data_IF_482604221474
#
_entry.id   IF_482604221474
#
_cell.length_a   1.000
_cell.length_b   1.000
_cell.length_c   1.000
_cell.angle_alpha   90.00
_cell.angle_beta   90.00
_cell.angle_gamma   90.00
#
_symmetry.space_group_name_H-M   'P 1'
#
loop_
_entity.id
_entity.type
_entity.pdbx_description
1 polymer ?
#
# COMPACT_ATOMS: atom_id res chain seq x y z
N UNK A 1 -39.73 -4.27 -40.60
CA UNK A 1 -38.58 -4.60 -40.30
C UNK A 1 -37.13 -3.91 -40.06
N UNK A 2 -37.60 -2.29 -41.27
CA UNK A 2 -36.24 -1.23 -40.93
C UNK A 2 -35.77 -1.01 -39.31
N UNK A 3 -37.26 -0.63 -38.48
CA UNK A 3 -36.70 0.06 -36.94
C UNK A 3 -36.17 -1.04 -36.33
N UNK A 4 -36.57 -2.42 -36.94
CA UNK A 4 -35.66 -3.87 -35.47
C UNK A 4 -34.59 -3.77 -35.91
N UNK A 5 -34.50 -3.85 -37.06
CA UNK A 5 -32.60 -3.57 -37.43
C UNK A 5 -31.75 -2.90 -36.80
N UNK A 6 -32.60 -1.51 -36.97
CA UNK A 6 -31.48 -0.29 -36.12
C UNK A 6 -31.72 -0.52 -34.22
N UNK A 7 -32.25 -1.35 -33.97
CA UNK A 7 -32.22 -1.55 -32.34
C UNK A 7 -31.52 -2.09 -32.27
N UNK A 8 -31.54 -3.68 -32.96
CA UNK A 8 -30.37 -5.10 -33.00
C UNK A 8 -28.77 -3.81 -32.86
N UNK A 9 -28.55 -3.29 -34.20
CA UNK A 9 -27.41 -2.80 -34.53
C UNK A 9 -27.02 -1.89 -33.28
N UNK A 10 -27.55 -0.94 -32.54
CA UNK A 10 -27.56 0.28 -31.86
C UNK A 10 -27.30 -0.82 -30.66
N UNK A 11 -27.78 -1.71 -29.92
CA UNK A 11 -27.94 -2.40 -28.83
C UNK A 11 -26.03 -3.19 -29.44
N UNK A 12 -25.72 -3.61 -30.41
CA UNK A 12 -24.69 -4.86 -30.68
C UNK A 12 -23.29 -3.59 -30.41
N UNK A 13 -23.56 -2.17 -30.82
CA UNK A 13 -22.65 -1.26 -30.90
C UNK A 13 -22.61 -0.75 -29.27
N UNK A 14 -23.46 -0.59 -28.94
CA UNK A 14 -23.61 -0.49 -27.08
C UNK A 14 -22.78 -1.43 -26.39
N UNK A 15 -22.98 -2.89 -26.84
CA UNK A 15 -22.21 -3.94 -26.41
C UNK A 15 -20.89 -4.23 -26.58
N UNK A 16 -20.51 -3.63 -27.87
CA UNK A 16 -19.01 -3.64 -28.19
C UNK A 16 -18.29 -2.28 -27.77
N UNK A 17 -18.90 -1.64 -27.39
CA UNK A 17 -18.24 -0.24 -27.25
C UNK A 17 -17.82 -0.51 -25.55
N UNK A 18 -19.44 -1.43 -25.15
CA UNK A 18 -18.96 -1.36 -22.98
C UNK A 18 -17.94 -2.18 -23.19
N UNK A 19 -17.44 -3.75 -24.20
CA UNK A 19 -16.53 -4.49 -24.56
C UNK A 19 -15.17 -4.05 -24.34
N UNK A 20 -14.71 -2.97 -25.25
CA UNK A 20 -14.21 -2.05 -25.64
C UNK A 20 -13.39 -1.66 -24.31
N UNK A 21 -13.74 -0.57 -23.20
CA UNK A 21 -14.01 -0.25 -22.17
C UNK A 21 -13.32 -1.38 -21.26
N UNK A 22 -13.79 -2.64 -21.29
CA UNK A 22 -13.13 -3.59 -20.24
C UNK A 22 -12.35 -4.27 -20.81
N UNK A 23 -11.91 -4.03 -22.17
CA UNK A 23 -10.13 -4.56 -22.30
C UNK A 23 -9.28 -2.98 -22.47
N UNK A 24 -9.56 -1.65 -21.91
CA UNK A 24 -8.55 -0.99 -21.66
C UNK A 24 -7.38 -1.05 -20.41
N UNK A 25 -6.18 -1.83 -21.13
CA UNK A 25 -5.31 -2.26 -19.68
C UNK A 25 -5.30 -1.32 -18.56
N UNK A 26 -5.44 -1.35 -17.55
CA UNK A 26 -4.96 -0.34 -16.36
C UNK A 26 -3.92 0.59 -17.15
N UNK A 27 -4.29 1.53 -17.03
CA UNK A 27 -2.73 2.67 -17.55
C UNK A 27 -1.34 2.45 -16.43
N UNK A 28 -0.40 2.19 -17.39
CA UNK A 28 0.87 2.86 -16.32
C UNK A 28 0.73 3.55 -16.18
N UNK A 29 0.88 3.99 -14.66
CA UNK A 29 0.44 5.16 -14.45
C UNK A 29 1.72 5.75 -14.43
N UNK A 30 2.66 6.00 -14.04
CA UNK A 30 3.79 7.26 -13.81
C UNK A 30 5.01 6.30 -13.10
N UNK A 31 5.89 6.57 -13.58
CA UNK A 31 7.56 6.57 -13.17
C UNK A 31 7.87 7.63 -12.10
N UNK A 32 8.25 7.38 -10.65
CA UNK A 32 8.61 8.45 -9.92
C UNK A 32 10.04 8.45 -10.05
N UNK A 33 10.35 9.61 -9.26
CA UNK A 33 11.90 10.09 -9.30
C UNK A 33 12.29 9.65 -7.84
N UNK A 34 12.90 9.02 -7.19
CA UNK A 34 13.12 8.30 -5.73
C UNK A 34 14.10 8.96 -5.17
N UNK A 35 13.69 10.60 -4.86
CA UNK A 35 14.73 11.99 -3.80
C UNK A 35 14.03 12.21 -2.62
N UNK A 36 12.72 11.51 -2.20
CA UNK A 36 12.38 12.32 -1.35
C UNK A 36 11.04 13.35 -1.40
N UNK A 37 11.39 14.00 -2.35
CA UNK A 37 10.51 15.41 -2.72
C UNK A 37 9.26 15.42 -2.41
N UNK A 38 8.55 14.55 -3.20
CA UNK A 38 7.25 13.72 -3.47
C UNK A 38 6.96 14.85 -4.29
N UNK A 39 7.16 15.66 -5.27
CA UNK A 39 7.18 16.62 -5.72
C UNK A 39 6.30 15.87 -7.03
N UNK A 40 6.58 14.74 -7.35
CA UNK A 40 6.18 14.25 -8.70
C UNK A 40 4.91 13.06 -8.82
N UNK A 41 4.54 13.21 -7.07
CA UNK A 41 3.53 12.00 -6.79
C UNK A 41 2.03 12.65 -7.20
N UNK A 42 2.24 13.79 -7.46
CA UNK A 42 0.56 14.27 -7.66
C UNK A 42 -0.69 14.00 -7.33
N UNK A 43 -1.19 13.51 -7.79
CA UNK A 43 -2.90 12.91 -7.14
C UNK A 43 -2.41 11.82 -6.59
N UNK A 44 -1.66 10.69 -6.35
CA UNK A 44 -1.16 9.57 -5.93
C UNK A 44 -0.57 9.73 -4.49
N UNK A 45 -0.28 10.90 -4.20
CA UNK A 45 0.13 11.45 -2.94
C UNK A 45 -1.41 11.79 -2.08
N UNK A 46 -1.43 11.42 -1.22
CA UNK A 46 -2.76 11.14 -0.08
C UNK A 46 -2.56 12.09 1.23
N UNK A 47 -3.41 13.17 1.42
CA UNK A 47 -3.30 13.74 2.72
C UNK A 47 -3.91 12.52 3.94
N UNK A 48 -3.10 13.03 4.70
CA UNK A 48 -4.02 12.09 6.41
C UNK A 48 -4.62 13.36 6.99
N UNK A 49 -5.30 13.10 7.79
CA UNK A 49 -5.52 13.86 9.58
C UNK A 49 -3.96 13.83 10.01
N UNK A 50 -3.64 15.43 10.82
CA UNK A 50 -3.08 15.56 11.45
C UNK A 50 -2.70 15.49 12.89
N UNK A 51 -4.34 14.54 13.29
CA UNK A 51 -4.62 14.41 14.52
C UNK A 51 -5.27 13.23 14.76
N UNK A 52 -5.29 12.27 14.27
CA UNK A 52 -6.05 11.11 14.54
C UNK A 52 -4.92 10.33 15.07
N UNK A 53 -3.42 9.86 14.95
CA UNK A 53 -3.13 9.03 15.88
C UNK A 53 -3.23 9.28 17.06
N UNK A 54 -3.34 7.60 18.08
CA UNK A 54 -3.63 7.45 18.73
C UNK A 54 -2.12 7.95 19.89
N UNK A 55 -1.04 7.93 19.71
CA UNK A 55 0.07 8.15 20.14
C UNK A 55 -0.07 10.00 20.08
N UNK A 56 -0.25 10.45 19.37
CA UNK A 56 -0.15 11.96 19.55
C UNK A 56 0.73 12.50 18.40
N UNK A 57 0.73 13.69 17.89
CA UNK A 57 1.51 14.48 16.83
C UNK A 57 2.64 14.13 16.60
N UNK A 58 3.78 13.90 17.46
CA UNK A 58 5.05 13.06 17.25
C UNK A 58 5.00 11.39 16.97
N UNK A 59 3.38 11.32 16.57
CA UNK A 59 3.53 9.50 16.05
C UNK A 59 2.71 9.63 14.93
N UNK A 60 2.57 10.45 14.03
CA UNK A 60 1.19 10.92 12.63
C UNK A 60 2.01 10.89 11.40
N UNK A 61 0.78 9.92 10.95
CA UNK A 61 1.27 9.94 9.22
C UNK A 61 0.12 11.23 8.96
N UNK A 62 1.28 11.78 8.03
CA UNK A 62 0.52 13.08 7.46
C UNK A 62 0.44 13.12 5.54
N UNK A 63 1.30 11.90 5.01
CA UNK A 63 1.15 11.62 3.56
C UNK A 63 1.37 10.61 3.39
N UNK A 64 0.75 9.79 2.48
CA UNK A 64 0.80 8.55 1.98
C UNK A 64 0.74 8.12 0.17
N UNK A 65 1.68 7.30 -0.20
CA UNK A 65 1.63 7.09 -1.59
C UNK A 65 2.04 5.69 -2.07
N UNK A 66 1.03 5.50 -2.86
CA UNK A 66 1.21 4.05 -3.51
C UNK A 66 0.97 3.87 -5.11
N UNK A 67 1.91 3.93 -6.28
CA UNK A 67 1.56 3.64 -7.32
C UNK A 67 2.66 2.99 -8.12
N UNK A 68 2.45 2.24 -9.31
CA UNK A 68 4.02 1.96 -10.17
C UNK A 68 3.99 2.05 -11.48
N UNK A 69 5.17 1.93 -12.22
CA UNK A 69 4.86 1.92 -13.63
C UNK A 69 5.15 0.59 -14.19
N UNK A 70 5.83 0.59 -15.32
CA UNK A 70 6.13 -0.92 -16.02
C UNK A 70 7.27 -2.10 -15.34
N UNK A 71 8.20 -1.41 -14.57
CA UNK A 71 9.24 -2.03 -13.78
C UNK A 71 9.36 -1.68 -12.12
N UNK A 72 8.59 -0.28 -11.85
CA UNK A 72 8.68 -0.63 -10.31
C UNK A 72 7.62 -0.64 -9.43
N UNK A 73 6.83 -0.75 -8.50
CA UNK A 73 6.29 -0.59 -7.76
C UNK A 73 6.81 0.91 -6.58
N UNK A 74 6.24 1.75 -6.53
CA UNK A 74 6.77 2.95 -5.66
C UNK A 74 5.79 3.25 -4.53
N UNK A 75 6.53 3.71 -3.66
CA UNK A 75 5.54 4.00 -2.24
C UNK A 75 6.18 5.60 -1.72
N UNK A 76 5.65 6.35 -1.22
CA UNK A 76 6.01 7.23 -0.62
C UNK A 76 5.61 7.41 0.81
N UNK A 77 5.72 8.02 1.95
CA UNK A 77 5.56 8.71 3.47
C UNK A 77 6.11 9.65 3.56
N UNK A 78 5.19 10.29 4.31
CA UNK A 78 5.67 11.35 5.19
C UNK A 78 4.93 11.83 6.38
N UNK A 79 5.23 11.54 7.85
CA UNK A 79 5.35 11.49 9.04
C UNK A 79 5.81 11.65 9.90
N UNK A 80 5.69 11.67 11.28
CA UNK A 80 6.39 11.70 12.67
C UNK A 80 6.87 10.30 12.96
N UNK A 81 7.37 10.06 13.80
CA UNK A 81 7.49 8.59 15.07
C UNK A 81 8.68 9.38 15.91
N UNK A 82 8.51 8.86 16.75
CA UNK A 82 9.32 8.68 18.11
C UNK A 82 9.68 7.65 18.30
N UNK A 83 10.95 7.54 18.99
CA UNK A 83 12.15 6.12 18.98
C UNK A 83 12.42 5.30 18.55
N UNK A 84 11.79 4.11 18.41
CA UNK A 84 12.03 2.74 18.22
C UNK A 84 10.66 2.18 17.06
N UNK A 85 9.47 3.58 17.09
CA UNK A 85 8.67 2.90 16.36
C UNK A 85 8.78 3.19 14.86
N UNK A 86 7.67 2.48 13.96
CA UNK A 86 8.24 1.91 12.93
C UNK A 86 6.77 2.09 11.68
N UNK A 87 7.10 3.01 10.93
CA UNK A 87 6.49 3.21 9.77
C UNK A 87 6.53 2.19 8.61
N UNK A 88 5.05 1.29 9.14
CA UNK A 88 5.09 0.15 7.78
C UNK A 88 4.67 0.27 6.54
N UNK A 89 4.70 -0.12 6.13
CA UNK A 89 3.39 -0.10 4.66
C UNK A 89 2.88 -1.85 4.36
N UNK A 90 2.17 -2.04 4.11
CA UNK A 90 1.62 -3.52 3.61
C UNK A 90 0.85 -3.61 2.43
N UNK A 91 1.03 -4.31 1.55
CA UNK A 91 0.68 -4.38 0.03
C UNK A 91 -0.14 -5.88 -0.30
N UNK A 92 -1.11 -5.15 -1.06
CA UNK A 92 -2.05 -6.56 -1.69
C UNK A 92 -1.85 -6.29 -3.30
N UNK A 93 -1.12 -7.02 -4.02
CA UNK A 93 -0.92 -6.93 -5.36
C UNK A 93 -1.95 -7.92 -6.48
N UNK A 94 -2.18 -8.23 -7.04
CA UNK A 94 -3.07 -8.43 -7.77
C UNK A 94 -2.11 -9.32 -9.02
N UNK A 95 -2.42 -10.62 -9.34
CA UNK A 95 -1.54 -11.34 -10.28
C UNK A 95 -0.18 -12.16 -9.74
N UNK A 96 0.12 -11.90 -8.14
CA UNK A 96 0.96 -12.86 -7.62
C UNK A 96 0.08 -13.72 -6.59
N UNK A 97 0.76 -14.53 -5.83
CA UNK A 97 -0.01 -15.18 -4.86
C UNK A 97 1.09 -15.07 -3.41
N UNK A 98 0.31 -13.90 -2.35
CA UNK A 98 0.82 -13.58 -1.45
C UNK A 98 0.29 -14.24 -0.31
N UNK A 99 0.65 -14.33 1.00
CA UNK A 99 0.88 -14.82 2.24
C UNK A 99 -0.88 -14.29 2.83
N UNK A 100 -1.86 -14.98 3.30
CA UNK A 100 -3.04 -14.87 4.13
C UNK A 100 -2.46 -13.71 5.63
N UNK A 101 -1.40 -13.54 6.45
CA UNK A 101 -0.77 -12.83 6.90
C UNK A 101 0.31 -12.18 6.93
N UNK A 102 0.81 -11.69 7.42
CA UNK A 102 2.14 -11.43 8.07
C UNK A 102 2.84 -12.04 8.95
N UNK A 103 2.53 -13.57 9.44
CA UNK A 103 2.97 -14.23 10.38
C UNK A 103 4.27 -15.40 10.29
N UNK A 104 4.57 -15.51 8.99
CA UNK A 104 5.72 -15.72 8.46
C UNK A 104 6.62 -15.02 8.69
N UNK A 105 7.25 -13.48 9.44
CA UNK A 105 7.82 -12.84 8.63
C UNK A 105 8.73 -13.17 10.30
N UNK A 106 9.78 -11.97 10.49
CA UNK A 106 11.20 -13.07 11.70
C UNK A 106 10.95 -12.48 13.01
N UNK A 107 9.85 -11.12 13.00
CA UNK A 107 9.84 -10.68 14.35
C UNK A 107 8.65 -11.36 14.91
N UNK A 108 7.24 -12.81 14.31
CA UNK A 108 7.23 -13.44 15.00
C UNK A 108 5.82 -13.22 15.93
N UNK A 109 5.74 -11.97 15.84
CA UNK A 109 4.54 -11.53 17.15
C UNK A 109 3.55 -10.62 16.51
N UNK A 110 3.56 -10.12 15.72
CA UNK A 110 2.71 -9.01 14.74
C UNK A 110 2.20 -9.51 13.79
N UNK A 111 0.81 -9.90 13.21
CA UNK A 111 -0.06 -10.40 12.36
C UNK A 111 -0.89 -9.64 12.24
N UNK A 112 -0.84 -8.78 10.58
CA UNK A 112 -1.46 -8.13 9.78
C UNK A 112 -2.17 -8.89 9.02
N UNK A 113 -3.60 -8.61 8.40
CA UNK A 113 -4.02 -9.68 7.19
C UNK A 113 -4.75 -8.37 6.55
N UNK A 114 -4.99 -8.49 5.43
CA UNK A 114 -6.46 -7.77 4.40
C UNK A 114 -7.64 -8.51 4.94
N UNK A 115 -8.51 -7.69 4.75
CA UNK A 115 -9.98 -8.29 5.35
C UNK A 115 -10.25 -9.43 3.87
N UNK A 116 -10.05 -8.47 2.66
CA UNK A 116 -10.01 -8.92 1.39
C UNK A 116 -8.64 -8.73 0.60
N UNK A 117 -7.99 -9.88 0.82
CA UNK A 117 -6.72 -9.66 -0.40
C UNK A 117 -5.18 -11.04 0.50
N UNK A 118 -4.47 -10.78 -0.47
CA UNK A 118 -3.01 -11.60 0.67
C UNK A 118 -2.18 -10.16 0.60
N UNK A 119 -1.36 -10.38 1.69
CA UNK A 119 -0.20 -9.75 2.15
C UNK A 119 1.07 -10.40 0.67
N UNK A 120 1.21 -9.22 0.21
CA UNK A 120 2.48 -9.60 -0.77
C UNK A 120 3.82 -8.83 -0.87
N UNK A 121 3.38 -7.81 -0.14
CA UNK A 121 4.84 -7.13 0.27
C UNK A 121 4.98 -6.39 1.51
N UNK A 122 5.70 -6.15 2.23
CA UNK A 122 5.98 -5.72 3.58
C UNK A 122 6.88 -4.60 3.49
N UNK A 123 6.90 -3.38 3.69
CA UNK A 123 8.30 -2.32 3.69
C UNK A 123 8.31 -1.43 5.30
N UNK A 124 8.86 -1.48 6.07
CA UNK A 124 9.33 -1.19 7.54
C UNK A 124 10.81 0.03 7.49
N UNK A 125 10.34 0.84 8.14
CA UNK A 125 11.45 1.52 8.67
C UNK A 125 11.97 1.48 10.06
N UNK A 126 12.82 0.97 10.50
CA UNK A 126 13.29 0.65 11.80
C UNK A 126 14.07 1.72 11.95
N UNK A 127 14.26 2.77 12.68
CA UNK A 127 15.28 4.18 13.34
C UNK A 127 15.34 4.60 11.57
N UNK A 128 16.12 4.84 10.77
CA UNK A 128 17.13 5.25 10.14
C UNK A 128 17.39 4.24 8.92
N UNK A 129 16.91 3.56 8.70
CA UNK A 129 17.23 2.92 7.89
C UNK A 129 15.88 1.88 7.12
N UNK A 130 15.73 1.06 6.42
CA UNK A 130 15.01 0.52 5.93
C UNK A 130 14.92 -1.31 5.91
N UNK A 131 13.83 -1.99 6.17
CA UNK A 131 13.59 -3.52 5.62
C UNK A 131 12.87 -4.04 5.12
N UNK A 132 12.58 -4.84 4.05
CA UNK A 132 11.40 -5.20 2.84
C UNK A 132 11.26 -6.42 2.31
N UNK A 133 10.16 -6.63 2.58
CA UNK A 133 10.07 -8.37 2.47
C UNK A 133 8.77 -8.98 1.65
N UNK A 134 8.87 -9.74 0.53
CA UNK A 134 8.33 -10.34 -0.71
C UNK A 134 7.26 -10.91 0.67
N UNK A 135 6.06 -11.54 0.34
CA UNK A 135 5.68 -12.52 0.86
C UNK A 135 4.71 -13.39 -0.09
N UNK A 136 4.88 -15.07 0.42
CA UNK A 136 3.93 -16.12 -0.63
C UNK A 136 3.54 -16.73 -0.02
N UNK A 137 2.99 -17.15 0.01
CA UNK A 137 1.72 -18.39 0.38
C UNK A 137 2.61 -19.70 1.16
N UNK A 138 4.51 -19.39 1.36
CA UNK A 138 5.20 -20.86 2.55
C UNK A 138 5.91 -19.39 3.54
N UNK A 139 6.73 -18.16 3.06
CA UNK A 139 7.41 -17.62 3.50
C UNK A 139 7.55 -16.37 3.39
N UNK A 140 8.32 -15.58 3.89
CA UNK A 140 8.59 -14.01 3.48
C UNK A 140 9.88 -13.80 3.28
N UNK A 141 10.07 -13.42 2.43
CA UNK A 141 11.78 -13.13 1.41
C UNK A 141 12.21 -11.95 1.64
N UNK A 142 13.60 -11.36 2.76
CA UNK A 142 13.78 -10.19 2.42
C UNK A 142 14.09 -10.06 1.18
N UNK A 143 13.76 -8.75 0.44
CA UNK A 143 13.97 -8.03 -0.93
C UNK A 143 14.50 -6.76 -1.04
N UNK A 144 15.67 -6.30 -1.45
CA UNK A 144 16.12 -4.50 -1.89
C UNK A 144 15.43 -3.69 -2.49
N UNK A 145 15.24 -2.53 -2.37
CA UNK A 145 14.94 -1.94 -3.33
C UNK A 145 16.00 -0.14 -3.09
N UNK A 146 15.10 0.89 -3.50
CA UNK A 146 15.76 1.53 -3.64
C UNK A 146 14.92 2.63 -2.42
N UNK A 147 15.84 3.49 -1.38
CA UNK A 147 14.82 3.87 -0.56
C UNK A 147 15.64 5.86 -0.31
N UNK A 148 14.89 6.90 -1.11
CA UNK A 148 15.69 8.08 -0.34
C UNK A 148 14.54 8.64 0.38
N UNK A 149 15.46 9.58 1.57
CA UNK A 149 14.54 9.60 3.10
C UNK A 149 15.53 11.33 2.97
N UNK A 150 14.30 12.26 3.62
CA UNK A 150 15.00 13.66 3.99
C UNK A 150 14.06 13.81 5.59
N UNK A 151 14.65 14.95 6.01
CA UNK A 151 13.51 15.64 6.77
C UNK A 151 13.65 16.88 6.54
N UNK A 152 12.18 17.18 6.59
CA UNK A 152 11.76 18.56 6.82
C UNK A 152 11.03 18.99 7.38
N UNK A 153 10.78 20.25 7.79
CA UNK A 153 10.09 21.01 8.97
C UNK A 153 9.52 20.13 10.55
N UNK A 154 10.70 18.96 10.67
CA UNK A 154 10.73 17.94 11.90
C UNK A 154 9.87 16.49 10.89
N UNK A 155 9.37 16.61 9.70
CA UNK A 155 9.00 15.17 9.12
C UNK A 155 9.76 14.52 8.91
N UNK A 156 9.66 13.19 8.79
CA UNK A 156 10.42 12.44 8.07
C UNK A 156 9.37 12.10 6.21
N UNK A 157 10.30 12.38 5.67
CA UNK A 157 9.83 12.04 3.96
C UNK A 157 10.36 10.76 3.27
N UNK A 158 10.13 9.80 2.79
CA UNK A 158 10.27 8.53 1.93
C UNK A 158 10.21 8.49 1.07
N UNK A 159 10.68 8.25 -0.16
CA UNK A 159 10.23 7.97 -1.34
C UNK A 159 11.22 5.97 -1.52
N UNK A 160 10.13 4.80 -1.64
CA UNK A 160 11.07 3.51 -1.98
C UNK A 160 10.41 3.18 -3.15
N UNK A 161 11.40 2.80 -4.16
CA UNK A 161 11.07 1.91 -5.10
C UNK A 161 11.71 0.40 -5.25
N UNK A 162 11.02 -0.44 -5.51
CA UNK A 162 10.93 -1.86 -5.45
C UNK A 162 10.77 -2.52 -7.26
N UNK A 163 11.64 -3.15 -7.69
CA UNK A 163 11.44 -3.81 -9.16
C UNK A 163 10.31 -5.07 -8.78
N UNK A 164 9.55 -4.56 -9.61
CA UNK A 164 8.19 -5.37 -9.92
C UNK A 164 8.76 -7.49 -9.69
N UNK A 165 9.82 -6.98 -10.45
CA UNK A 165 10.78 -8.26 -11.07
C UNK A 165 10.90 -9.00 -9.27
N UNK A 166 11.09 -8.60 -8.75
CA UNK A 166 11.48 -8.94 -7.51
C UNK A 166 10.42 -9.49 -6.51
N UNK A 167 9.22 -8.64 -6.58
CA UNK A 167 8.35 -9.07 -6.25
C UNK A 167 7.11 -10.49 -6.85
N UNK A 168 8.04 -10.78 -7.84
CA UNK A 168 7.12 -11.86 -8.84
C UNK A 168 5.93 -11.27 -9.87
N UNK A 169 5.97 -10.20 -9.74
CA UNK A 169 5.37 -9.36 -11.49
C UNK A 169 5.72 -10.02 -12.70
N UNK A 170 4.90 -10.41 -13.35
CA UNK A 170 5.06 -10.61 -14.76
C UNK A 170 4.28 -9.74 -16.02
N UNK A 171 3.30 -9.25 -15.70
CA UNK A 171 2.97 -8.25 -16.59
C UNK A 171 2.06 -7.27 -15.51
N UNK A 172 3.19 -6.09 -15.62
CA UNK A 172 2.42 -4.76 -15.31
C UNK A 172 1.09 -4.26 -15.31
N UNK A 173 1.05 -4.20 -16.60
CA UNK A 173 0.01 -3.87 -17.30
C UNK A 173 -1.59 -4.95 -16.69
N UNK A 174 -1.84 -5.57 -15.98
CA UNK A 174 -2.56 -6.38 -14.99
C UNK A 174 -3.00 -5.91 -13.89
N UNK A 175 -1.51 -5.32 -13.51
CA UNK A 175 -1.52 -4.73 -11.78
C UNK A 175 -2.46 -4.16 -11.40
N UNK A 176 -2.93 -3.98 -10.31
CA UNK A 176 -3.43 -3.78 -8.86
C UNK A 176 -2.61 -3.32 -7.75
N UNK A 177 -2.52 -2.36 -6.79
CA UNK A 177 -1.82 -2.29 -5.83
C UNK A 177 -2.73 -2.01 -5.14
N UNK A 178 -2.68 -2.52 -3.76
CA UNK A 178 -3.88 -1.91 -2.38
C UNK A 178 -2.86 -1.69 -1.21
N UNK A 179 -2.65 -0.61 -0.23
CA UNK A 179 -1.74 -0.65 0.73
C UNK A 179 -2.28 -0.14 1.64
N UNK A 180 -2.33 -0.52 2.60
CA UNK A 180 -2.22 0.42 4.29
C UNK A 180 -0.95 0.91 5.04
N UNK A 181 -0.54 1.99 5.10
CA UNK A 181 0.19 2.49 6.15
C UNK A 181 -0.05 2.68 7.64
N UNK A 182 0.79 2.59 8.35
CA UNK A 182 0.78 1.92 9.49
C UNK A 182 1.92 2.39 10.27
N UNK A 183 1.50 3.58 11.67
CA UNK A 183 2.75 3.54 12.66
C UNK A 183 2.54 2.25 13.74
N UNK A 184 3.64 1.72 13.47
CA UNK A 184 4.02 0.34 14.20
C UNK A 184 4.49 0.81 15.62
N UNK A 185 4.33 -0.29 16.38
CA UNK A 185 5.11 -0.01 17.97
C UNK A 185 5.75 -1.52 18.11
N UNK A 186 5.42 -1.39 19.61
CA UNK A 186 6.52 -3.15 20.48
C UNK A 186 4.80 -4.05 19.61
N UNK A 187 4.88 -5.27 20.49
CA UNK A 187 3.52 -6.44 20.80
C UNK A 187 4.26 -7.15 21.96
N UNK A 188 3.00 -7.37 22.77
CA UNK A 188 3.23 -8.54 23.54
C UNK A 188 2.04 -9.61 23.24
N UNK A 189 2.15 -10.77 24.33
CA UNK A 189 0.92 -11.98 24.25
C UNK A 189 -0.29 -11.62 23.37
N UNK A 190 -0.50 -10.32 24.33
CA UNK A 190 -2.46 -10.08 23.87
C UNK A 190 -2.62 -8.64 22.93
N UNK A 191 -1.85 -8.15 22.39
CA UNK A 191 -1.40 -7.03 21.86
C UNK A 191 -0.44 -6.75 20.76
N UNK A 192 -0.43 -6.51 19.87
CA UNK A 192 0.21 -5.53 18.94
C UNK A 192 -0.17 -3.68 18.91
N UNK A 193 0.66 -3.38 18.86
CA UNK A 193 0.67 -1.60 18.53
C UNK A 193 0.41 -0.93 17.33
N UNK A 194 -0.30 -0.38 17.26
CA UNK A 194 -0.53 0.74 15.62
C UNK A 194 -1.15 1.85 16.25
N UNK A 195 -0.41 3.00 16.40
CA UNK A 195 -0.48 4.59 16.84
C UNK A 195 -1.67 5.43 15.87
N UNK A 196 -0.93 4.69 14.48
CA UNK A 196 -2.01 5.72 13.27
C UNK A 196 -1.96 4.95 11.77
N UNK A 197 -3.34 4.87 11.19
CA UNK A 197 -3.50 3.96 10.10
C UNK A 197 -3.38 4.88 9.07
N UNK A 198 -2.93 4.96 7.66
CA UNK A 198 -4.25 5.50 6.61
C UNK A 198 -3.95 4.48 5.25
N UNK A 199 -5.49 4.61 4.61
CA UNK A 199 -6.65 4.82 5.16
C UNK A 199 -6.67 4.58 6.92
N UNK A 200 -7.91 5.42 7.54
CA UNK A 200 -8.18 5.18 9.10
C UNK A 200 -9.27 4.00 8.82
N UNK A 201 -9.09 3.23 9.72
CA UNK A 201 -9.83 1.16 9.16
C UNK A 201 -10.83 1.76 10.04
N UNK A 202 -11.62 2.70 10.75
CA UNK A 202 -12.13 2.85 11.54
C UNK A 202 -12.43 2.19 12.89
N UNK A 203 -11.56 1.37 13.45
CA UNK A 203 -11.49 1.17 14.96
C UNK A 203 -10.68 1.90 15.71
N UNK A 204 -9.74 2.44 15.49
CA UNK A 204 -9.05 3.33 15.82
C UNK A 204 -9.64 3.51 17.43
N UNK A 205 -8.96 3.20 18.43
CA UNK A 205 -9.86 3.70 19.49
C UNK A 205 -8.30 3.62 20.75
N UNK A 206 -8.49 4.23 21.52
CA UNK A 206 -7.58 4.02 22.78
C UNK A 206 -6.16 3.98 23.08
N UNK A 207 -5.34 3.46 23.40
CA UNK A 207 -4.07 3.56 23.05
C UNK A 207 -3.06 2.51 21.96
N UNK A 208 -4.07 2.67 21.30
CA UNK A 208 -3.49 2.30 19.70
C UNK A 208 -2.77 0.61 19.93
N UNK A 209 -3.09 -0.29 20.93
CA UNK A 209 -3.34 -1.49 20.79
C UNK A 209 -4.25 -2.28 20.39
N UNK A 210 -4.00 -3.57 19.91
CA UNK A 210 -5.09 -4.21 19.26
C UNK A 210 -4.43 -5.59 19.15
N UNK A 211 -5.08 -6.41 19.36
CA UNK A 211 -5.55 -8.24 19.18
C UNK A 211 -5.69 -8.71 17.82
N UNK A 212 -3.90 -9.40 18.23
CA UNK A 212 -3.40 -10.12 16.87
C UNK A 212 -4.43 -11.10 16.07
N UNK A 213 -4.69 -11.69 14.77
CA UNK A 213 -4.19 -10.74 13.33
C UNK A 213 -5.08 -9.89 13.64
N UNK A 214 -4.57 -8.18 13.41
CA UNK A 214 -5.36 -7.28 13.06
C UNK A 214 -5.56 -7.32 11.43
N UNK A 215 -6.66 -7.43 11.27
CA UNK A 215 -7.77 -7.18 10.09
C UNK A 215 -7.88 -5.61 9.51
N UNK A 216 -6.86 -5.42 8.17
CA UNK A 216 -7.49 -4.12 7.58
C UNK A 216 -8.39 -4.20 6.52
N UNK A 217 -9.18 -3.23 6.97
CA UNK A 217 -10.52 -3.14 5.95
C UNK A 217 -10.43 -1.91 5.11
N UNK A 218 -9.73 -0.98 5.23
CA UNK A 218 -9.33 -0.11 4.18
C UNK A 218 -8.08 0.31 3.87
N UNK A 219 -7.83 -0.01 1.92
CA UNK A 219 -6.95 0.18 1.48
C UNK A 219 -6.82 1.56 0.71
N UNK A 220 -5.52 2.15 0.41
CA UNK A 220 -5.71 2.88 -0.84
C UNK A 220 -4.70 2.28 -1.69
N UNK A 221 -5.67 2.37 -3.21
CA UNK A 221 -5.80 1.41 -4.41
C UNK A 221 -5.58 1.89 -5.62
N UNK A 222 -4.71 1.26 -6.45
CA UNK A 222 -4.23 1.98 -7.57
C UNK A 222 -4.09 1.03 -8.89
N UNK A 223 -4.28 1.13 -10.22
CA UNK A 223 -5.02 1.96 -10.30
C UNK A 223 -6.64 2.60 -10.15
N UNK A 224 -6.72 3.62 -9.98
CA UNK A 224 -8.46 4.03 -8.80
C UNK A 224 -9.75 3.57 -9.83
N UNK A 225 -10.44 2.98 -9.71
CA UNK A 225 -11.60 1.73 -10.31
C UNK A 225 -12.82 2.87 -10.66
#
# INVERSE_FOLDING_TARGET
MKRVLFISLAVMIALFAASCALFEKPPLLKTVTVDATLEDWETYLYSDADNDSQWGANNEIYKAGILFDENNLYIAGEFTKEEFNNFMVIVDLSGVTGAADTSKHPWNNRKYKFEKGDVDFVIETWGDGYTAWRFTSAEAIEVTGTLASEEVDGKKRIEFAIPLSELGVTDASKLSAKAVFILTGGADDTKQWAGDFYPNQGFEAGDGGYTAPLVIKKTVSNPTK
#
